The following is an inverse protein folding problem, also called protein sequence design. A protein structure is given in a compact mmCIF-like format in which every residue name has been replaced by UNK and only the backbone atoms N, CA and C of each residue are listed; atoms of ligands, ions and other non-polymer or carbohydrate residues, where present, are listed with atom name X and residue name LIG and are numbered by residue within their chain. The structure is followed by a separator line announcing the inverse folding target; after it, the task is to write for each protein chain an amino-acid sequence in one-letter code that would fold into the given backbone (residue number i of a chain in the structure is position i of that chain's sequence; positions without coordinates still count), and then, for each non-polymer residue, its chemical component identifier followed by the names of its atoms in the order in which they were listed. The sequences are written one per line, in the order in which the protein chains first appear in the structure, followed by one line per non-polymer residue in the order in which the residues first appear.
data_IF_530202241707
#
_entry.id   IF_530202241707
#
_cell.length_a   1.000
_cell.length_b   1.000
_cell.length_c   1.000
_cell.angle_alpha   90.00
_cell.angle_beta   90.00
_cell.angle_gamma   90.00
#
_symmetry.space_group_name_H-M   'P 1'
#
loop_
_entity.id
_entity.type
_entity.pdbx_description
1 polymer ?
#
# COMPACT_ATOMS: atom_id res chain seq x y z
N UNK A 1 -21.23 28.97 7.15
CA UNK A 1 -20.72 27.61 6.16
C UNK A 1 -20.53 28.65 5.20
N UNK A 2 -21.48 28.95 4.10
CA UNK A 2 -21.55 29.27 2.99
C UNK A 2 -20.62 30.47 3.04
N UNK A 3 -20.79 31.40 3.64
CA UNK A 3 -19.77 32.67 4.08
C UNK A 3 -18.75 32.62 4.04
N UNK A 4 -18.65 31.31 4.48
CA UNK A 4 -16.98 30.98 4.72
C UNK A 4 -16.20 30.50 3.77
N UNK A 5 -17.47 29.66 3.07
CA UNK A 5 -16.80 29.24 1.99
C UNK A 5 -16.62 30.22 0.79
N UNK A 6 -17.52 31.36 0.91
CA UNK A 6 -17.34 32.09 -0.08
C UNK A 6 -16.35 33.24 -0.20
N UNK A 7 -15.77 33.63 1.50
CA UNK A 7 -14.60 34.26 1.72
C UNK A 7 -13.40 33.51 1.73
N UNK A 8 -13.32 32.10 1.54
CA UNK A 8 -11.95 31.37 1.14
C UNK A 8 -11.93 31.21 -0.39
N UNK A 9 -13.02 31.01 -0.98
CA UNK A 9 -12.99 30.98 -2.82
C UNK A 9 -12.44 32.63 -3.22
N UNK A 10 -13.00 33.86 -2.52
CA UNK A 10 -12.14 34.91 -2.91
C UNK A 10 -10.86 35.52 -2.06
N UNK A 11 -10.71 34.60 -1.23
CA UNK A 11 -8.89 34.78 -0.93
C UNK A 11 -8.41 33.81 -1.61
N UNK A 12 -8.70 32.38 -2.42
CA UNK A 12 -7.70 31.75 -3.46
C UNK A 12 -7.90 32.92 -4.70
N UNK A 13 -8.96 33.56 -5.18
CA UNK A 13 -9.05 34.23 -6.18
C UNK A 13 -7.94 35.46 -6.20
N UNK A 14 -7.89 36.31 -4.77
CA UNK A 14 -6.81 37.42 -4.64
C UNK A 14 -5.25 36.72 -4.54
N UNK A 15 -5.17 35.06 -4.47
CA UNK A 15 -3.57 35.14 -4.71
C UNK A 15 -3.23 34.37 -6.14
N UNK A 16 -3.96 34.87 -6.91
CA UNK A 16 -3.69 34.73 -8.67
C UNK A 16 -2.88 35.77 -9.09
N UNK A 17 -1.89 36.05 -8.26
CA UNK A 17 -0.74 37.36 -8.64
C UNK A 17 0.30 36.80 -9.20
N UNK A 18 0.32 36.91 -10.56
CA UNK A 18 1.84 36.75 -11.47
C UNK A 18 2.47 37.33 -11.42
N UNK A 19 3.75 36.47 -11.05
CA UNK A 19 5.43 37.12 -10.46
C UNK A 19 5.93 36.70 -11.55
N UNK A 20 7.07 37.45 -11.39
CA UNK A 20 8.30 37.14 -12.44
C UNK A 20 8.80 35.54 -12.26
N UNK A 21 9.50 34.98 -13.27
CA UNK A 21 9.82 33.33 -13.14
C UNK A 21 11.24 34.00 -12.09
N UNK A 22 11.24 33.19 -11.28
CA UNK A 22 12.95 33.05 -10.36
C UNK A 22 13.38 31.89 -10.99
N UNK A 23 14.94 32.01 -10.85
CA UNK A 23 15.57 30.94 -11.27
C UNK A 23 15.37 29.61 -10.23
N UNK A 24 14.72 29.50 -9.15
CA UNK A 24 14.32 29.08 -8.47
C UNK A 24 13.45 28.47 -8.47
N UNK A 25 11.93 29.02 -9.49
CA UNK A 25 11.58 28.27 -10.24
C UNK A 25 11.37 26.89 -11.04
N UNK A 26 12.70 27.39 -12.01
CA UNK A 26 13.84 26.99 -12.93
C UNK A 26 14.29 25.68 -13.00
N UNK A 27 14.00 25.51 -11.69
CA UNK A 27 15.22 24.08 -11.11
C UNK A 27 14.88 23.08 -11.19
N UNK A 28 15.55 22.69 -12.01
CA UNK A 28 15.33 20.60 -12.25
C UNK A 28 15.37 19.79 -11.05
N UNK A 29 14.06 19.27 -10.93
CA UNK A 29 13.83 17.66 -10.23
C UNK A 29 15.73 17.03 -10.32
N UNK A 30 15.64 16.59 -9.17
CA UNK A 30 16.56 15.48 -9.30
C UNK A 30 16.93 14.06 -9.99
N UNK A 31 17.99 13.13 -10.04
CA UNK A 31 17.69 12.22 -11.28
C UNK A 31 16.50 11.02 -10.95
N UNK A 32 15.81 11.30 -9.54
CA UNK A 32 14.84 10.13 -9.10
C UNK A 32 13.89 11.00 -9.18
N UNK A 33 13.42 12.50 -9.26
CA UNK A 33 12.49 13.03 -9.52
C UNK A 33 11.18 13.35 -10.50
N UNK A 34 10.18 13.51 -10.02
CA UNK A 34 8.94 13.93 -11.26
C UNK A 34 9.37 14.75 -12.17
N UNK A 35 8.42 14.87 -13.16
CA UNK A 35 8.44 16.37 -13.71
C UNK A 35 7.59 17.21 -13.13
N UNK A 36 8.30 18.52 -13.35
CA UNK A 36 7.64 19.76 -12.50
C UNK A 36 6.93 20.52 -13.84
N UNK A 37 5.85 20.74 -14.03
CA UNK A 37 5.07 21.53 -14.28
C UNK A 37 4.80 22.86 -13.44
N UNK A 38 5.05 23.85 -14.51
CA UNK A 38 5.14 25.21 -14.12
C UNK A 38 3.95 26.07 -15.02
N UNK A 39 2.85 26.61 -14.72
CA UNK A 39 1.94 27.35 -15.68
C UNK A 39 2.57 28.72 -15.67
N UNK A 40 2.52 29.09 -16.33
CA UNK A 40 3.26 30.54 -17.50
C UNK A 40 2.46 31.15 -17.98
N UNK A 41 2.15 32.41 -17.88
CA UNK A 41 1.84 33.66 -18.68
C UNK A 41 2.98 33.89 -19.97
N UNK A 42 3.19 33.83 -20.99
CA UNK A 42 4.21 34.29 -21.86
C UNK A 42 4.10 35.75 -22.34
N UNK A 43 4.65 36.67 -22.31
CA UNK A 43 4.47 37.88 -22.97
C UNK A 43 5.34 37.89 -24.31
N UNK A 44 5.12 38.19 -24.94
CA UNK A 44 5.78 38.53 -26.63
C UNK A 44 5.24 39.51 -27.29
N UNK A 45 5.90 41.35 -27.16
CA UNK A 45 5.03 42.24 -27.60
C UNK A 45 3.95 42.78 -26.98
N UNK A 46 2.88 42.66 -28.00
CA UNK A 46 1.55 42.72 -27.35
C UNK A 46 0.88 41.06 -27.09
N UNK A 47 1.33 40.28 -26.90
CA UNK A 47 0.26 38.93 -27.37
C UNK A 47 0.57 38.38 -25.84
N UNK A 48 -0.38 37.54 -24.99
CA UNK A 48 -0.23 37.18 -23.86
C UNK A 48 -0.63 35.98 -24.19
N UNK A 49 0.51 35.09 -23.89
CA UNK A 49 0.16 33.06 -23.88
C UNK A 49 0.48 32.69 -23.05
N UNK A 50 -1.15 32.29 -22.30
CA UNK A 50 -1.01 31.53 -21.35
C UNK A 50 -0.70 29.60 -21.75
N UNK A 51 0.01 28.84 -20.83
CA UNK A 51 1.14 27.38 -21.23
C UNK A 51 1.71 27.21 -19.95
N UNK A 52 1.51 25.75 -20.00
CA UNK A 52 2.24 24.99 -19.30
C UNK A 52 4.03 24.86 -19.34
N UNK A 53 4.75 25.05 -18.94
CA UNK A 53 6.52 24.46 -19.43
C UNK A 53 6.76 23.08 -18.40
N UNK A 54 6.64 21.89 -18.76
CA UNK A 54 7.35 21.17 -18.11
C UNK A 54 9.00 20.44 -17.90
N UNK A 55 9.25 20.83 -16.67
CA UNK A 55 10.50 20.60 -16.25
C UNK A 55 11.39 19.74 -16.08
N UNK A 56 12.15 18.65 -17.08
CA UNK A 56 12.04 17.19 -17.09
C UNK A 56 13.35 17.50 -15.97
N UNK A 57 13.36 16.40 -15.21
CA UNK A 57 14.59 15.81 -13.75
C UNK A 57 15.60 15.86 -14.64
N UNK A 58 16.71 15.68 -13.89
CA UNK A 58 18.17 15.69 -14.17
C UNK A 58 17.99 13.96 -14.65
N UNK A 59 19.26 14.06 -16.03
CA UNK A 59 19.15 12.93 -16.50
C UNK A 59 20.82 12.29 -16.80
N UNK A 60 21.17 11.54 -16.06
CA UNK A 60 22.66 10.64 -16.27
C UNK A 60 22.88 10.49 -17.76
N UNK A 61 24.26 10.71 -18.01
CA UNK A 61 24.94 10.55 -19.23
C UNK A 61 24.85 9.01 -19.47
N UNK A 62 25.23 8.53 -20.87
CA UNK A 62 25.66 7.32 -20.49
C UNK A 62 26.77 6.94 -19.80
N UNK A 63 27.84 7.10 -19.45
CA UNK A 63 28.67 7.04 -18.93
C UNK A 63 28.58 7.46 -17.55
N UNK A 64 27.97 7.95 -17.14
CA UNK A 64 27.24 7.92 -15.35
C UNK A 64 26.17 7.30 -15.38
N UNK A 65 25.72 7.42 -16.26
CA UNK A 65 24.25 5.44 -15.67
C UNK A 65 25.27 4.17 -15.97
N UNK A 66 26.19 3.59 -16.49
CA UNK A 66 27.43 2.82 -16.86
C UNK A 66 28.51 2.15 -15.03
N UNK A 67 28.19 3.64 -14.38
CA UNK A 67 28.47 3.40 -13.42
C UNK A 67 27.96 3.77 -11.89
N UNK A 68 26.40 4.03 -12.87
CA UNK A 68 25.58 4.02 -11.87
C UNK A 68 24.74 2.40 -11.38
N UNK A 69 24.79 1.74 -13.10
CA UNK A 69 24.54 0.99 -12.79
C UNK A 69 25.47 -0.73 -12.25
N UNK A 70 26.42 -0.31 -12.66
CA UNK A 70 27.96 -0.81 -11.42
C UNK A 70 27.70 -1.02 -9.90
N UNK A 71 27.51 0.29 -9.27
CA UNK A 71 27.00 0.57 -8.03
C UNK A 71 25.92 0.05 -7.82
N UNK A 72 24.72 0.26 -8.00
CA UNK A 72 23.42 -0.53 -7.89
C UNK A 72 23.80 -2.45 -7.99
N UNK A 73 24.57 -2.73 -8.77
CA UNK A 73 24.89 -4.14 -9.05
C UNK A 73 25.68 -5.07 -7.61
N UNK A 74 26.46 -3.71 -7.30
CA UNK A 74 27.76 -4.24 -6.25
C UNK A 74 26.30 -4.24 -4.53
N UNK A 75 25.51 -3.16 -5.16
CA UNK A 75 24.71 -3.21 -3.45
C UNK A 75 23.77 -4.33 -3.53
N UNK A 76 23.40 -4.80 -4.72
CA UNK A 76 22.54 -5.76 -5.17
C UNK A 76 23.12 -7.48 -4.72
N UNK A 77 24.44 -7.42 -4.16
CA UNK A 77 24.78 -8.63 -3.85
C UNK A 77 24.95 -8.70 -2.52
N UNK A 78 24.74 -7.84 -1.88
CA UNK A 78 24.07 -7.49 -0.32
C UNK A 78 23.14 -7.89 -0.06
N UNK A 79 22.52 -6.96 -0.41
CA UNK A 79 21.01 -6.94 -0.34
C UNK A 79 19.82 -8.40 -0.62
N UNK A 80 20.48 -8.59 -1.57
CA UNK A 80 20.00 -10.29 -2.33
C UNK A 80 20.21 -11.16 -1.18
N UNK A 81 21.35 -11.55 -0.21
CA UNK A 81 21.75 -11.97 0.66
C UNK A 81 20.58 -12.06 1.21
N UNK A 82 19.63 -11.21 2.07
CA UNK A 82 18.49 -11.35 2.85
C UNK A 82 19.40 -12.01 4.45
N UNK A 83 18.94 -13.27 4.95
CA UNK A 83 19.05 -13.67 5.91
C UNK A 83 20.51 -14.80 5.66
N UNK A 84 20.82 -14.97 4.69
CA UNK A 84 21.67 -16.21 4.39
C UNK A 84 23.46 -15.33 4.24
N UNK A 85 24.16 -16.41 5.26
CA UNK A 85 25.46 -15.89 5.25
C UNK A 85 26.10 -15.26 4.31
N UNK A 86 26.19 -15.88 2.88
CA UNK A 86 26.60 -15.73 1.60
C UNK A 86 25.78 -16.35 0.56
N UNK A 87 26.55 -15.88 -0.61
CA UNK A 87 26.11 -16.21 -2.03
C UNK A 87 26.42 -17.89 -2.33
N UNK A 88 27.31 -18.21 -1.42
CA UNK A 88 27.99 -19.99 -1.94
C UNK A 88 27.15 -20.90 -0.84
N UNK A 89 26.01 -20.38 0.06
CA UNK A 89 25.52 -21.25 1.23
C UNK A 89 24.14 -20.50 0.90
N UNK A 90 23.07 -20.74 0.43
CA UNK A 90 21.94 -20.31 0.54
C UNK A 90 20.67 -21.54 0.75
N UNK A 91 20.36 -20.78 2.16
CA UNK A 91 19.18 -21.68 2.56
C UNK A 91 18.23 -21.24 2.66
N UNK A 92 17.94 -19.81 2.94
CA UNK A 92 16.97 -19.31 3.44
C UNK A 92 16.21 -18.18 2.10
N UNK A 93 15.29 -18.02 2.26
CA UNK A 93 14.59 -16.70 1.04
C UNK A 93 15.40 -16.18 0.81
N UNK A 94 15.72 -15.38 -0.52
CA UNK A 94 16.54 -14.18 -0.99
C UNK A 94 15.79 -12.81 -1.00
N UNK A 95 16.23 -11.59 -1.28
CA UNK A 95 15.39 -10.61 -1.17
C UNK A 95 15.90 -10.08 -2.57
N UNK A 96 15.18 -10.24 -3.19
CA UNK A 96 14.79 -9.60 -4.99
C UNK A 96 14.60 -8.20 -4.80
N UNK A 97 14.83 -7.48 -4.89
CA UNK A 97 14.61 -6.38 -4.98
C UNK A 97 14.45 -5.47 -6.06
N UNK A 98 13.09 -4.76 -6.61
CA UNK A 98 12.67 -4.25 -8.17
C UNK A 98 13.33 -3.21 -8.33
N UNK A 99 13.59 -2.32 -6.79
CA UNK A 99 13.69 -1.23 -6.98
C UNK A 99 14.46 -0.43 -5.19
N UNK A 100 15.61 0.28 -5.39
CA UNK A 100 16.07 0.93 -4.87
C UNK A 100 15.55 2.40 -4.27
N UNK A 101 15.63 2.73 -2.93
CA UNK A 101 15.11 3.77 -2.39
C UNK A 101 16.29 5.14 -2.83
N UNK A 102 15.47 6.09 -3.45
CA UNK A 102 16.00 7.36 -3.91
C UNK A 102 16.78 6.70 -5.15
N UNK A 103 16.38 5.57 -5.87
CA UNK A 103 17.42 5.20 -7.17
C UNK A 103 16.68 5.58 -8.63
N UNK A 104 16.86 6.34 -9.27
CA UNK A 104 16.01 5.58 -10.83
C UNK A 104 15.63 4.21 -11.14
N UNK A 105 17.01 2.87 -11.22
CA UNK A 105 17.15 2.11 -11.82
C UNK A 105 15.70 1.23 -11.07
N UNK A 106 15.14 0.53 -12.46
CA UNK A 106 14.63 -0.68 -11.89
C UNK A 106 14.96 -1.74 -12.36
N UNK A 107 14.85 -3.10 -11.52
CA UNK A 107 15.47 -3.91 -11.73
C UNK A 107 14.46 -5.02 -12.18
N UNK A 108 14.83 -5.96 -13.14
CA UNK A 108 13.81 -7.12 -13.13
C UNK A 108 15.04 -8.54 -13.59
N UNK A 109 14.22 -9.48 -12.50
CA UNK A 109 15.06 -10.59 -11.72
C UNK A 109 14.94 -11.56 -13.00
N UNK A 110 15.97 -12.69 -13.13
CA UNK A 110 15.65 -13.79 -14.00
C UNK A 110 16.51 -14.58 -13.24
N UNK A 111 15.97 -15.98 -12.99
CA UNK A 111 16.25 -17.44 -12.48
C UNK A 111 17.00 -18.26 -13.63
N UNK A 112 17.92 -18.80 -13.73
CA UNK A 112 18.21 -20.24 -14.40
C UNK A 112 17.88 -21.15 -14.01
N UNK A 113 16.84 -21.52 -12.76
CA UNK A 113 16.26 -22.52 -12.02
C UNK A 113 15.22 -21.97 -11.25
N UNK A 114 13.79 -21.91 -12.15
CA UNK A 114 12.58 -22.07 -11.45
C UNK A 114 11.91 -22.50 -10.00
N UNK A 115 12.53 -23.88 -9.92
CA UNK A 115 12.40 -24.82 -9.60
C UNK A 115 13.22 -24.88 -8.11
N UNK A 116 14.06 -23.98 -8.23
CA UNK A 116 15.05 -23.94 -6.55
C UNK A 116 15.26 -22.18 -6.12
N UNK A 117 14.79 -21.50 -6.92
CA UNK A 117 14.78 -20.14 -6.79
C UNK A 117 13.19 -19.48 -7.68
N UNK A 118 12.21 -18.82 -7.05
CA UNK A 118 11.71 -17.95 -7.76
C UNK A 118 11.47 -16.91 -7.62
N UNK A 119 10.52 -16.28 -8.89
CA UNK A 119 10.87 -14.46 -8.80
C UNK A 119 10.72 -13.39 -8.05
N UNK A 120 10.01 -14.29 -7.04
CA UNK A 120 9.86 -13.49 -5.83
C UNK A 120 11.20 -13.32 -4.33
N UNK A 121 11.97 -14.42 -5.27
CA UNK A 121 13.54 -14.79 -4.17
C UNK A 121 12.94 -15.65 -3.26
N UNK A 122 11.66 -16.78 -3.67
CA UNK A 122 11.76 -18.40 -2.69
C UNK A 122 12.65 -19.04 -2.85
N UNK A 123 13.26 -19.83 -1.83
CA UNK A 123 14.04 -20.45 -1.97
C UNK A 123 13.52 -21.76 -1.71
N UNK A 124 13.38 -22.82 -2.54
CA UNK A 124 12.70 -24.30 -2.96
C UNK A 124 13.51 -25.44 -2.44
N UNK A 125 14.16 -25.66 -1.60
CA UNK A 125 15.68 -26.21 -1.14
C UNK A 125 14.68 -27.74 -0.26
N UNK A 126 14.05 -27.67 -0.10
CA UNK A 126 12.85 -28.64 0.78
C UNK A 126 13.41 -30.61 0.34
N UNK A 127 13.25 -30.30 -0.94
CA UNK A 127 13.82 -31.49 -1.49
C UNK A 127 15.10 -32.28 -2.01
N UNK A 128 16.03 -30.92 -1.47
CA UNK A 128 17.92 -31.05 -1.29
C UNK A 128 18.03 -32.23 -0.44
N UNK A 129 18.65 -33.35 -0.70
CA UNK A 129 19.94 -33.76 0.56
C UNK A 129 20.20 -32.59 1.79
N UNK A 130 20.86 -33.07 2.55
CA UNK A 130 21.68 -31.81 3.14
C UNK A 130 23.09 -31.91 2.71
N UNK A 131 23.46 -32.61 2.32
CA UNK A 131 24.81 -32.16 1.64
C UNK A 131 24.89 -31.93 0.21
N UNK A 132 23.50 -32.18 -0.51
CA UNK A 132 23.71 -31.80 -2.09
C UNK A 132 23.51 -29.79 -2.11
N UNK A 133 23.86 -29.36 -3.03
CA UNK A 133 24.53 -27.70 -3.57
C UNK A 133 24.23 -28.08 -4.79
N UNK A 134 23.11 -26.96 -5.24
CA UNK A 134 22.98 -26.69 -6.72
C UNK A 134 23.03 -25.22 -7.17
N UNK A 135 24.15 -25.37 -7.76
CA UNK A 135 24.15 -23.71 -8.57
C UNK A 135 23.06 -22.90 -9.41
N UNK A 136 22.99 -22.07 -9.07
CA UNK A 136 21.53 -21.09 -10.01
C UNK A 136 22.39 -19.62 -10.21
N UNK A 137 22.19 -19.32 -11.02
CA UNK A 137 22.63 -17.53 -11.74
C UNK A 137 21.28 -17.21 -11.63
N UNK A 138 21.61 -16.16 -11.05
CA UNK A 138 20.61 -15.30 -11.35
C UNK A 138 20.54 -13.93 -11.92
N UNK A 139 19.92 -13.16 -12.80
CA UNK A 139 20.27 -12.30 -13.99
C UNK A 139 19.33 -10.87 -13.76
N UNK A 140 20.64 -10.14 -12.33
CA UNK A 140 19.69 -8.97 -12.55
C UNK A 140 19.39 -7.77 -13.80
N UNK A 141 18.59 -7.81 -14.31
CA UNK A 141 18.17 -6.67 -15.62
C UNK A 141 18.03 -5.34 -14.71
N UNK A 142 18.78 -4.35 -15.80
CA UNK A 142 18.86 -2.92 -14.55
C UNK A 142 18.63 -1.85 -16.02
N UNK A 143 17.24 -1.40 -15.69
CA UNK A 143 17.14 -0.23 -16.66
C UNK A 143 16.99 0.76 -16.48
N UNK A 144 17.54 2.03 -17.22
CA UNK A 144 17.06 3.44 -16.58
C UNK A 144 16.79 4.53 -18.01
N UNK A 145 15.61 4.55 -18.36
CA UNK A 145 15.11 5.14 -19.63
C UNK A 145 15.33 4.32 -20.66
N UNK A 146 15.94 4.88 -22.07
CA UNK A 146 17.02 4.08 -22.86
C UNK A 146 18.26 2.84 -22.58
N UNK A 147 18.80 2.84 -21.66
CA UNK A 147 19.77 2.12 -21.07
C UNK A 147 19.43 1.12 -20.22
N UNK A 148 20.08 -0.24 -21.06
CA UNK A 148 19.70 -1.30 -20.16
C UNK A 148 21.26 -1.90 -20.03
N UNK A 149 21.76 -3.11 -18.78
CA UNK A 149 22.58 -3.42 -18.40
C UNK A 149 22.07 -4.97 -17.37
N UNK A 150 23.05 -6.14 -18.34
CA UNK A 150 22.41 -7.41 -17.49
C UNK A 150 23.53 -7.64 -16.79
N UNK A 151 23.86 -8.44 -15.12
CA UNK A 151 24.72 -8.53 -14.20
C UNK A 151 24.33 -10.14 -13.57
N UNK A 152 25.14 -11.04 -13.96
CA UNK A 152 24.71 -12.25 -13.65
C UNK A 152 24.79 -12.30 -11.86
N UNK A 153 24.42 -13.16 -11.07
CA UNK A 153 25.22 -13.10 -9.55
C UNK A 153 24.75 -15.24 -10.01
N UNK A 154 26.11 -15.75 -9.38
CA UNK A 154 25.99 -16.96 -9.27
C UNK A 154 25.95 -17.53 -7.90
N UNK A 155 24.68 -18.07 -7.42
CA UNK A 155 24.18 -18.50 -5.95
C UNK A 155 24.13 -19.59 -5.83
N UNK A 156 24.75 -20.50 -4.57
CA UNK A 156 25.03 -21.98 -4.25
C UNK A 156 23.87 -22.55 -3.17
N UNK A 157 22.68 -23.00 -4.37
CA UNK A 157 21.38 -23.50 -3.29
C UNK A 157 21.85 -24.42 -2.29
N UNK A 158 21.86 -24.50 -1.19
CA UNK A 158 21.87 -25.90 0.05
C UNK A 158 20.44 -26.50 0.96
N UNK A 159 20.78 -27.46 0.34
CA UNK A 159 19.92 -28.58 1.06
C UNK A 159 20.05 -28.29 2.41
N UNK A 160 18.47 -28.15 3.03
CA UNK A 160 18.74 -27.56 4.37
C UNK A 160 17.80 -28.60 5.68
N UNK A 161 18.57 -28.95 6.52
CA UNK A 161 17.46 -29.45 7.53
C UNK A 161 15.92 -29.64 7.85
N UNK A 162 15.14 -30.30 7.39
CA UNK A 162 13.89 -30.27 8.12
C UNK A 162 13.24 -30.68 9.44
N UNK A 163 12.91 -29.56 9.87
CA UNK A 163 12.41 -30.25 11.16
C UNK A 163 11.70 -31.27 11.04
N UNK A 164 11.33 -32.18 12.28
CA UNK A 164 9.95 -33.27 12.78
C UNK A 164 8.44 -32.48 11.79
N UNK A 165 8.18 -31.52 12.33
CA UNK A 165 7.05 -30.84 11.70
C UNK A 165 6.88 -30.32 10.05
N UNK A 166 8.35 -30.18 9.96
CA UNK A 166 8.16 -30.02 8.31
C UNK A 166 8.22 -31.15 7.23
N UNK A 167 8.86 -32.15 8.07
CA UNK A 167 8.92 -33.20 7.21
C UNK A 167 7.77 -34.65 7.09
N UNK A 168 6.90 -33.98 8.17
CA UNK A 168 5.47 -34.63 8.77
C UNK A 168 4.39 -33.95 7.32
N UNK A 169 4.68 -32.68 7.35
CA UNK A 169 4.17 -32.16 6.77
C UNK A 169 4.04 -32.23 5.38
N UNK A 170 5.34 -32.29 4.49
CA UNK A 170 5.76 -32.60 3.30
C UNK A 170 5.52 -34.17 2.79
N UNK A 171 5.71 -35.25 4.11
CA UNK A 171 5.15 -36.68 4.01
C UNK A 171 3.60 -36.28 3.51
N UNK A 172 3.21 -35.44 4.65
CA UNK A 172 1.09 -35.87 4.54
C UNK A 172 1.24 -35.53 3.60
N UNK A 173 1.56 -33.89 2.67
CA UNK A 173 1.64 -33.31 1.45
C UNK A 173 1.71 -34.49 0.57
N UNK A 174 2.51 -35.54 0.63
CA UNK A 174 3.58 -35.92 -0.67
C UNK A 174 1.54 -37.47 -0.93
N UNK A 175 1.29 -38.19 0.41
CA UNK A 175 0.17 -38.94 0.50
C UNK A 175 -0.93 -38.64 -0.01
N UNK A 176 -1.10 -37.06 0.42
CA UNK A 176 -2.60 -36.67 -0.25
C UNK A 176 -2.55 -36.54 -1.73
N UNK A 177 -0.94 -36.06 -2.39
CA UNK A 177 -1.07 -35.68 -4.10
C UNK A 177 -0.98 -36.99 -4.26
N UNK A 178 -0.48 -38.84 -3.66
CA UNK A 178 -0.54 -39.95 -4.24
C UNK A 178 -1.69 -40.21 -4.04
N UNK A 179 -2.68 -40.17 -3.06
CA UNK A 179 -4.58 -40.07 -3.21
C UNK A 179 -5.17 -39.42 -4.01
N UNK A 180 -5.26 -38.08 -4.54
CA UNK A 180 -5.62 -37.68 -5.68
C UNK A 180 -5.29 -38.19 -7.01
N UNK A 181 -4.02 -39.07 -7.24
CA UNK A 181 -3.96 -39.43 -8.49
C UNK A 181 -4.53 -41.04 -8.79
N UNK A 182 -5.41 -40.93 -7.88
CA UNK A 182 -6.67 -42.00 -8.25
C UNK A 182 -7.38 -41.70 -9.11
N UNK A 183 -7.40 -41.61 -10.44
CA UNK A 183 -8.72 -41.56 -11.77
C UNK A 183 -9.76 -42.03 -11.01
N UNK A 184 -9.96 -43.31 -10.80
CA UNK A 184 -10.97 -44.52 -11.12
C UNK A 184 -11.63 -44.60 -9.32
N UNK A 185 -11.63 -43.21 -8.41
CA UNK A 185 -12.06 -42.91 -7.15
C UNK A 185 -13.23 -41.70 -7.25
N UNK A 186 -14.37 -41.41 -7.09
CA UNK A 186 -15.06 -39.91 -7.02
C UNK A 186 -14.69 -39.37 -5.68
N UNK A 187 -13.83 -39.62 -5.12
CA UNK A 187 -13.52 -39.40 -3.51
C UNK A 187 -11.91 -39.58 -2.90
N UNK A 188 -11.58 -38.61 -2.50
CA UNK A 188 -10.09 -38.88 -2.27
C UNK A 188 -10.15 -39.30 -1.03
N UNK A 189 -9.24 -40.76 -0.81
CA UNK A 189 -9.47 -41.17 0.48
C UNK A 189 -7.80 -40.61 0.98
N UNK A 190 -8.10 -39.98 2.33
CA UNK A 190 -6.70 -38.95 3.06
C UNK A 190 -6.16 -39.94 3.48
N UNK A 191 -4.69 -39.88 3.93
CA UNK A 191 -4.24 -40.66 4.68
C UNK A 191 -4.24 -40.68 5.99
N UNK A 192 -4.50 -41.53 6.68
CA UNK A 192 -4.91 -41.88 8.36
C UNK A 192 -3.66 -41.51 9.14
N UNK A 193 -3.21 -42.19 8.78
CA UNK A 193 -1.32 -42.12 9.40
C UNK A 193 -0.35 -41.94 8.64
N UNK A 194 0.42 -41.15 8.52
CA UNK A 194 1.93 -41.03 7.94
C UNK A 194 2.89 -40.67 8.70
N UNK A 195 4.33 -41.59 8.67
CA UNK A 195 5.51 -41.56 9.18
C UNK A 195 5.33 -42.16 10.49
N UNK A 196 4.24 -43.21 10.81
CA UNK A 196 3.57 -43.78 12.07
C UNK A 196 3.10 -42.62 13.32
N UNK A 197 2.27 -41.59 12.87
CA UNK A 197 1.59 -40.65 13.25
C UNK A 197 0.08 -40.99 12.64
N UNK A 198 -0.67 -40.69 13.45
CA UNK A 198 -2.01 -40.59 13.58
C UNK A 198 -2.17 -38.71 13.25
N UNK A 199 -3.17 -39.14 11.68
CA UNK A 199 -3.52 -37.98 10.81
C UNK A 199 -4.79 -37.42 10.87
N UNK A 200 -5.30 -36.27 11.55
CA UNK A 200 -6.75 -35.97 11.61
C UNK A 200 -7.01 -34.72 11.16
N UNK A 201 -7.98 -34.54 9.97
CA UNK A 201 -8.55 -33.66 9.46
C UNK A 201 -10.08 -33.16 9.61
N UNK A 202 -9.37 -32.23 10.25
CA UNK A 202 -10.70 -30.78 10.01
C UNK A 202 -10.73 -29.56 9.14
N UNK A 203 -11.81 -29.92 8.49
CA UNK A 203 -12.21 -28.62 7.87
C UNK A 203 -12.10 -27.64 8.83
N UNK A 204 -11.63 -26.14 8.04
CA UNK A 204 -11.01 -25.05 9.11
C UNK A 204 -12.43 -23.99 8.03
N UNK A 205 -13.84 -23.64 8.83
CA UNK A 205 -15.28 -22.91 8.05
C UNK A 205 -14.40 -21.37 8.29
N UNK A 206 -13.89 -20.53 7.22
CA UNK A 206 -14.14 -19.59 7.35
C UNK A 206 -15.36 -18.67 7.91
N UNK A 207 -15.20 -18.22 9.19
CA UNK A 207 -16.67 -17.56 9.50
C UNK A 207 -16.66 -16.06 8.04
N UNK A 208 -17.01 -15.91 7.44
CA UNK A 208 -17.10 -14.60 6.93
C UNK A 208 -17.58 -13.88 8.08
N UNK A 209 -17.03 -12.98 8.88
CA UNK A 209 -17.43 -12.06 10.21
C UNK A 209 -17.97 -10.17 9.48
N UNK A 210 -17.35 -10.21 8.07
CA UNK A 210 -17.65 -8.95 7.55
C UNK A 210 -19.08 -8.65 7.47
N UNK A 211 -19.65 -9.44 7.71
CA UNK A 211 -21.09 -9.04 7.10
C UNK A 211 -21.31 -8.91 8.70
N UNK A 212 -21.12 -9.69 9.44
CA UNK A 212 -21.86 -9.32 10.88
C UNK A 212 -21.35 -7.94 11.66
N UNK A 213 -20.09 -7.74 11.21
CA UNK A 213 -19.52 -6.07 11.54
C UNK A 213 -20.03 -5.27 10.98
N UNK A 214 -20.97 -5.19 9.27
CA UNK A 214 -21.34 -4.30 9.25
C UNK A 214 -22.30 -4.37 9.36
N UNK A 215 -23.37 -5.55 9.94
CA UNK A 215 -24.74 -5.46 10.48
C UNK A 215 -24.70 -4.56 11.93
N UNK A 216 -23.40 -4.92 12.50
CA UNK A 216 -23.58 -4.15 13.95
C UNK A 216 -22.92 -2.83 13.72
N UNK A 217 -22.15 -2.33 12.93
CA UNK A 217 -22.07 -0.71 12.73
C UNK A 217 -23.14 -0.12 11.98
N UNK A 218 -24.29 -0.79 10.95
CA UNK A 218 -25.23 0.20 10.75
C UNK A 218 -25.87 -0.05 11.89
N UNK A 219 -26.55 -1.07 12.54
CA UNK A 219 -27.32 -1.09 13.74
C UNK A 219 -27.11 -0.03 14.89
N UNK A 220 -25.89 0.15 15.53
CA UNK A 220 -25.14 1.07 16.33
C UNK A 220 -25.35 2.43 15.36
N UNK A 221 -25.42 2.61 14.02
CA UNK A 221 -25.32 4.19 13.49
C UNK A 221 -26.90 4.72 13.32
N UNK A 222 -27.80 3.73 13.05
CA UNK A 222 -29.11 3.73 13.32
C UNK A 222 -30.15 3.60 14.64
N UNK A 223 -29.45 3.17 16.05
CA UNK A 223 -29.17 3.59 17.31
C UNK A 223 -29.03 4.41 17.14
N UNK A 224 -27.67 5.82 17.76
CA UNK A 224 -27.51 6.77 17.14
C UNK A 224 -27.81 7.64 17.08
N UNK A 225 -28.91 7.58 15.72
CA UNK A 225 -29.50 8.52 15.13
C UNK A 225 -31.02 8.60 15.66
N UNK A 226 -31.75 7.58 15.98
CA UNK A 226 -32.86 7.44 16.97
C UNK A 226 -32.69 8.23 18.30
N UNK A 227 -31.35 8.11 18.91
CA UNK A 227 -30.91 8.38 20.12
C UNK A 227 -30.95 10.13 20.29
N UNK A 228 -30.25 10.40 19.38
CA UNK A 228 -30.55 11.99 19.09
C UNK A 228 -31.01 12.80 18.66
N UNK A 229 -32.42 11.93 17.84
CA UNK A 229 -33.46 12.49 17.54
C UNK A 229 -34.24 12.57 19.21
N UNK A 230 -34.44 11.52 19.68
CA UNK A 230 -34.81 11.55 21.01
C UNK A 230 -35.20 12.73 21.89
N UNK A 231 -33.72 12.92 21.47
CA UNK A 231 -33.06 14.02 23.02
C UNK A 231 -33.42 15.29 22.53
N UNK A 232 -33.36 15.62 20.73
CA UNK A 232 -33.52 17.06 20.27
C UNK A 232 -35.44 16.62 20.41
N UNK A 233 -35.96 15.96 20.49
CA UNK A 233 -37.66 15.83 20.79
C UNK A 233 -38.08 16.49 22.01
N UNK A 234 -37.32 15.66 23.25
CA UNK A 234 -37.46 15.88 24.48
C UNK A 234 -37.06 17.56 24.87
N UNK A 235 -36.33 18.01 24.16
CA UNK A 235 -35.53 18.97 24.20
C UNK A 235 -36.94 20.74 23.99
N UNK A 236 -36.79 19.80 22.81
CA UNK A 236 -38.08 21.10 22.01
C UNK A 236 -39.59 20.49 22.97
N UNK A 237 -39.96 19.59 23.28
CA UNK A 237 -40.91 19.42 24.69
C UNK A 237 -40.36 20.54 25.81
N UNK A 238 -39.58 19.77 26.45
CA UNK A 238 -39.41 20.95 27.45
C UNK A 238 -39.03 22.79 27.12
N UNK A 239 -38.53 22.91 26.25
CA UNK A 239 -38.83 24.25 25.88
C UNK A 239 -40.08 24.79 25.61
N UNK A 240 -40.94 24.27 24.58
CA UNK A 240 -42.73 24.65 24.69
C UNK A 240 -43.21 24.41 26.15
N UNK A 241 -42.63 23.82 26.86
CA UNK A 241 -43.07 23.80 28.30
C UNK A 241 -43.04 24.97 29.03
N UNK A 242 -42.01 25.08 28.96
CA UNK A 242 -41.29 26.74 29.97
C UNK A 242 -41.89 27.42 29.28
N UNK A 243 -41.91 27.88 28.22
CA UNK A 243 -42.92 29.07 26.84
C UNK A 243 -44.40 29.03 27.48
N UNK A 244 -44.93 27.83 27.64
CA UNK A 244 -46.27 28.17 28.33
C UNK A 244 -46.21 28.26 29.63
N UNK A 245 -45.45 28.21 30.79
CA UNK A 245 -44.81 28.90 31.95
C UNK A 245 -44.77 30.11 32.09
N UNK A 246 -44.44 30.59 31.34
CA UNK A 246 -43.25 31.60 31.18
C UNK A 246 -44.63 33.28 30.88
N UNK A 247 -45.76 32.39 29.57
CA UNK A 247 -46.41 33.35 29.17
C UNK A 247 -47.13 33.72 29.59
N UNK A 248 -47.60 33.19 31.13
CA UNK A 248 -48.79 34.21 31.52
C UNK A 248 -48.44 35.10 32.53
N UNK A 249 -47.13 35.04 32.69
CA UNK A 249 -45.81 36.82 33.62
C UNK A 249 -46.18 37.71 32.60
N UNK A 250 -45.55 36.93 30.78
CA UNK A 250 -45.35 37.81 30.29
C UNK A 250 -46.79 38.72 29.98
N UNK A 251 -47.46 38.27 29.73
CA UNK A 251 -49.16 38.78 29.45
C UNK A 251 -49.19 39.55 30.87
N UNK A 252 -49.24 38.97 32.41
CA UNK A 252 -49.22 40.10 32.90
C UNK A 252 -48.60 41.39 32.91
N UNK A 253 -47.17 41.29 32.72
CA UNK A 253 -46.44 42.39 32.74
C UNK A 253 -46.95 43.59 31.75
N UNK A 254 -47.41 43.08 30.20
CA UNK A 254 -47.79 43.58 29.57
C UNK A 254 -49.08 44.65 30.09
N UNK A 255 -50.13 44.16 30.65
CA UNK A 255 -50.95 44.72 31.27
C UNK A 255 -51.03 45.53 32.56
N UNK A 256 -49.84 45.24 33.15
CA UNK A 256 -49.86 46.58 34.11
C UNK A 256 -48.88 47.46 34.28
N UNK A 257 -48.45 47.59 32.98
CA UNK A 257 -47.67 48.42 32.51
C UNK A 257 -48.65 49.65 32.13
N UNK A 258 -48.22 50.88 32.98
CA UNK A 258 -48.93 52.38 33.00
C UNK A 258 -49.22 53.03 31.48
N UNK A 259 -50.13 53.43 31.40
CA UNK A 259 -50.00 54.27 29.67
C UNK A 259 -49.58 55.82 29.94
N UNK A 260 -48.32 55.89 29.03
CA UNK A 260 -47.87 56.64 29.20
C UNK A 260 -48.85 58.20 29.21
N UNK A 261 -49.22 59.26 30.20
CA UNK A 261 -49.71 60.38 30.63
C UNK A 261 -49.58 61.25 29.27
N UNK A 262 -49.69 61.52 28.40
CA UNK A 262 -49.51 62.73 27.75
C UNK A 262 -50.57 64.03 28.43
N UNK A 263 -48.74 64.81 28.41
CA UNK A 263 -49.17 65.71 28.43
C UNK A 263 -48.76 67.14 27.19
#
# INVERSE_FOLDING_TARGET
IILVSIVAALFLEISDGERDIEKSDLKKPGYSGAEKNLDVSIYAGKNRIDTTITIEPEKYTAQETEELFFNVYEHLKKEILNDNASLDEIKTDLNLIEKLEDNPVSIEWFSSNYNLIGYDGKVYNDDLKKDQKEEVTLTANLQYMEYSSSYEIKVIVCGRELTHEEQLKKDIFYEIKCAQSDYNSDYVELPKEVDGEEVIYKKRESGNYAAAVLFCGISLAIFAHYHDKEKKNSYEKEKIKQMKCDYPEIVCLLYTSPEPTRH
#
